data_IF_053187883475
#
_entry.id   IF_053187883475
#
_cell.length_a   1.000
_cell.length_b   1.000
_cell.length_c   1.000
_cell.angle_alpha   90.00
_cell.angle_beta   90.00
_cell.angle_gamma   90.00
#
_symmetry.space_group_name_H-M   'P 1'
#
loop_
_entity.id
_entity.type
_entity.pdbx_description
1 polymer ?
#
# COMPACT_ATOMS: atom_id res chain seq x y z
N UNK A 1 3.78 -24.99 -38.06
CA UNK A 1 4.61 -24.52 -36.37
C UNK A 1 3.21 -24.43 -35.80
N UNK A 2 2.94 -25.69 -34.68
CA UNK A 2 1.60 -25.65 -33.93
C UNK A 2 1.85 -24.89 -32.84
N UNK A 3 1.28 -23.59 -32.82
CA UNK A 3 1.47 -22.87 -31.08
C UNK A 3 0.76 -23.42 -30.04
N UNK A 4 2.22 -23.93 -29.56
CA UNK A 4 1.77 -24.42 -28.52
C UNK A 4 0.86 -23.45 -27.30
N UNK A 5 -0.31 -23.43 -26.84
CA UNK A 5 -1.24 -22.48 -26.26
C UNK A 5 -0.72 -23.73 -24.80
N UNK A 6 -0.17 -22.56 -23.71
CA UNK A 6 -0.23 -23.20 -22.73
C UNK A 6 -1.28 -22.85 -21.95
N UNK A 7 -2.48 -23.84 -21.42
CA UNK A 7 -3.50 -23.40 -21.06
C UNK A 7 -3.19 -22.84 -19.53
N UNK A 8 -3.64 -21.12 -19.66
CA UNK A 8 -3.71 -21.13 -17.92
C UNK A 8 -4.11 -22.00 -16.80
N UNK A 9 -2.86 -22.28 -16.21
CA UNK A 9 -4.07 -23.41 -15.09
C UNK A 9 -5.24 -22.68 -14.26
N UNK A 10 -6.11 -23.46 -14.19
CA UNK A 10 -7.76 -22.96 -13.40
C UNK A 10 -7.16 -22.52 -12.26
N UNK A 11 -7.52 -21.22 -11.56
CA UNK A 11 -7.36 -20.84 -10.62
C UNK A 11 -5.91 -20.62 -10.16
N UNK A 12 -4.87 -20.22 -11.15
CA UNK A 12 -3.48 -19.62 -11.04
C UNK A 12 -3.66 -18.02 -11.40
N UNK A 13 -3.15 -17.09 -10.17
CA UNK A 13 -3.16 -15.90 -10.86
C UNK A 13 -1.73 -15.98 -11.82
N UNK A 14 -2.41 -15.17 -12.95
CA UNK A 14 -0.97 -14.63 -13.72
C UNK A 14 -0.39 -13.65 -13.41
N UNK A 15 0.90 -13.52 -13.35
CA UNK A 15 1.56 -12.89 -12.79
C UNK A 15 2.18 -11.12 -13.77
N UNK A 16 1.74 -11.59 -14.79
CA UNK A 16 2.36 -10.73 -16.42
C UNK A 16 1.22 -9.94 -16.96
N UNK A 17 -0.04 -10.18 -16.68
CA UNK A 17 -0.79 -9.85 -17.69
C UNK A 17 -2.10 -9.37 -16.37
N UNK A 18 -2.87 -8.12 -17.23
CA UNK A 18 -4.06 -7.65 -16.08
C UNK A 18 -5.03 -8.83 -15.98
N UNK A 19 -5.81 -8.79 -14.85
CA UNK A 19 -6.34 -9.55 -14.17
C UNK A 19 -7.23 -9.20 -13.44
N UNK A 20 -8.90 -9.49 -13.36
CA UNK A 20 -9.96 -9.13 -12.09
C UNK A 20 -9.81 -10.60 -11.42
N UNK A 21 -9.36 -10.34 -9.96
CA UNK A 21 -9.12 -11.41 -8.87
C UNK A 21 -9.98 -11.62 -8.02
N UNK A 22 -11.28 -12.12 -7.83
CA UNK A 22 -12.55 -12.55 -6.81
C UNK A 22 -11.82 -13.14 -5.77
N UNK A 23 -13.03 -12.89 -4.74
CA UNK A 23 -13.04 -13.30 -3.43
C UNK A 23 -12.38 -12.91 -2.33
N UNK A 24 -12.23 -13.02 -1.30
CA UNK A 24 -11.02 -12.29 -0.23
C UNK A 24 -9.51 -12.97 -0.03
N UNK A 25 -8.89 -12.18 -0.20
CA UNK A 25 -7.52 -11.93 -0.08
C UNK A 25 -7.19 -11.63 1.29
N UNK A 26 -6.26 -12.94 1.85
CA UNK A 26 -5.49 -12.59 3.25
C UNK A 26 -4.08 -12.61 2.68
N UNK A 27 -3.44 -11.77 3.22
CA UNK A 27 -1.90 -11.57 3.43
C UNK A 27 -1.24 -11.84 4.44
N UNK A 28 -0.77 -12.37 5.02
CA UNK A 28 0.46 -12.90 6.29
C UNK A 28 1.73 -11.95 6.41
N UNK A 29 1.89 -11.55 5.06
CA UNK A 29 3.12 -10.69 5.47
C UNK A 29 3.31 -9.00 4.88
N UNK A 30 3.16 -8.51 5.09
CA UNK A 30 3.38 -6.76 4.43
C UNK A 30 3.48 -7.24 2.89
N UNK A 31 2.27 -6.13 2.38
CA UNK A 31 2.31 -5.87 0.90
C UNK A 31 2.76 -4.66 0.14
N UNK A 32 3.68 -4.56 -0.43
CA UNK A 32 3.94 -3.63 -1.68
C UNK A 32 3.35 -3.41 -2.70
N UNK A 33 2.80 -1.93 -2.64
CA UNK A 33 1.96 -2.05 -4.40
C UNK A 33 3.21 -0.61 -4.82
N UNK A 34 3.48 -0.88 -6.18
CA UNK A 34 4.08 -0.28 -7.02
C UNK A 34 3.92 0.61 -7.46
N UNK A 35 3.64 2.33 -7.74
CA UNK A 35 2.58 2.91 -8.54
C UNK A 35 3.63 2.47 -9.69
N UNK A 36 2.23 3.13 -10.86
CA UNK A 36 2.90 2.68 -12.72
C UNK A 36 3.72 3.77 -12.74
N UNK A 37 2.77 4.96 -12.43
CA UNK A 37 4.00 6.12 -11.92
C UNK A 37 4.51 6.72 -10.82
N UNK A 38 5.30 6.76 -10.54
CA UNK A 38 5.83 7.34 -9.41
C UNK A 38 6.13 8.60 -9.42
N UNK A 39 5.37 9.26 -8.21
CA UNK A 39 5.22 10.90 -8.04
C UNK A 39 6.38 10.88 -6.55
N UNK A 40 5.52 11.67 -5.79
CA UNK A 40 5.75 12.02 -4.61
C UNK A 40 6.55 10.90 -3.95
N UNK A 41 5.85 9.10 -3.73
CA UNK A 41 5.98 8.16 -2.96
C UNK A 41 6.67 7.28 -3.74
N UNK A 42 7.77 6.64 -3.59
CA UNK A 42 8.39 5.26 -4.14
C UNK A 42 7.15 4.08 -4.12
N UNK A 43 6.39 3.77 -2.97
CA UNK A 43 5.75 2.78 -2.81
C UNK A 43 4.36 3.26 -1.82
N UNK A 44 3.22 2.20 -2.00
CA UNK A 44 2.21 2.19 -0.72
C UNK A 44 2.64 0.60 -0.29
N UNK A 45 2.23 0.92 1.21
CA UNK A 45 2.40 -0.65 1.83
C UNK A 45 1.42 -0.48 2.75
N UNK A 46 1.18 -2.04 2.77
CA UNK A 46 0.15 -2.39 3.68
C UNK A 46 0.80 -3.17 5.02
N UNK A 47 0.71 -2.65 6.06
CA UNK A 47 1.87 -3.37 6.90
C UNK A 47 1.04 -2.82 8.68
N UNK A 48 0.57 -4.47 8.86
CA UNK A 48 -0.33 -4.02 10.81
C UNK A 48 -1.78 -3.54 10.32
N UNK A 49 -2.40 -2.28 11.05
CA UNK A 49 -2.94 -1.76 11.09
C UNK A 49 -2.82 -0.62 10.02
N UNK A 50 -2.26 -0.07 9.54
CA UNK A 50 -1.82 1.22 8.54
C UNK A 50 -1.59 1.00 7.17
N UNK A 51 -2.11 1.48 6.67
CA UNK A 51 -1.53 1.88 5.02
C UNK A 51 -0.86 2.80 4.47
N UNK A 52 0.58 2.62 3.95
CA UNK A 52 1.76 3.90 3.89
C UNK A 52 1.91 4.25 2.95
N UNK A 53 2.35 5.95 2.47
CA UNK A 53 2.91 5.81 1.20
C UNK A 53 4.22 6.38 1.98
N UNK A 54 5.10 5.55 1.32
CA UNK A 54 6.68 5.55 1.37
C UNK A 54 7.61 6.26 0.22
N UNK A 55 8.63 7.27 0.76
CA UNK A 55 9.72 7.52 -0.20
C UNK A 55 10.49 6.61 -0.42
N UNK A 56 10.71 5.87 0.42
CA UNK A 56 11.98 4.38 0.21
C UNK A 56 11.53 3.37 0.80
N UNK A 57 10.71 2.41 -0.22
CA UNK A 57 10.15 1.12 0.21
C UNK A 57 10.71 0.33 1.65
N UNK A 58 12.16 0.46 1.58
CA UNK A 58 13.23 -0.22 2.70
C UNK A 58 12.85 0.60 4.11
N UNK A 59 12.22 1.93 3.86
CA UNK A 59 11.77 2.22 5.41
C UNK A 59 10.46 2.83 5.77
N UNK A 60 10.41 3.13 6.89
CA UNK A 60 8.77 3.33 7.29
C UNK A 60 8.97 4.91 7.81
N UNK A 61 9.77 5.56 7.74
CA UNK A 61 10.44 6.64 8.86
C UNK A 61 10.96 7.74 8.13
N UNK A 62 11.26 8.08 6.83
CA UNK A 62 11.44 9.27 6.25
C UNK A 62 10.65 10.37 6.52
N UNK A 63 11.22 11.64 6.19
CA UNK A 63 10.34 13.16 6.20
C UNK A 63 9.25 12.93 5.19
N UNK A 64 8.39 13.49 5.63
CA UNK A 64 7.04 13.71 4.67
C UNK A 64 6.71 11.89 3.91
N UNK A 65 6.91 10.93 4.63
CA UNK A 65 6.26 9.75 4.07
C UNK A 65 4.63 9.83 5.18
N UNK A 66 3.99 9.41 4.43
CA UNK A 66 2.34 9.11 5.21
C UNK A 66 1.76 8.16 5.33
N UNK A 67 0.69 8.29 6.19
CA UNK A 67 0.23 6.81 6.68
C UNK A 67 -1.19 7.16 7.40
N UNK A 68 -2.47 6.14 6.79
CA UNK A 68 -3.62 6.36 8.21
C UNK A 68 -3.45 5.04 8.47
N UNK A 69 -3.85 5.10 9.54
CA UNK A 69 -4.56 3.75 10.43
C UNK A 69 -4.87 4.58 11.72
N UNK A 70 -4.55 4.00 13.03
CA UNK A 70 -5.57 4.15 14.16
C UNK A 70 -4.55 5.03 14.60
N UNK A 71 -5.66 6.00 15.01
CA UNK A 71 -5.00 7.19 16.19
C UNK A 71 -5.21 7.17 17.57
N UNK A 72 -4.27 7.72 18.26
CA UNK A 72 -4.21 8.36 19.41
C UNK A 72 -4.98 9.60 19.92
N UNK A 73 -5.48 10.64 19.01
CA UNK A 73 -5.69 11.95 19.66
C UNK A 73 -7.16 11.61 18.61
N UNK A 74 -8.07 10.78 18.15
CA UNK A 74 -9.22 10.77 17.64
C UNK A 74 -9.62 9.45 17.21
N UNK A 75 -11.19 9.97 17.66
CA UNK A 75 -11.74 8.33 18.11
C UNK A 75 -11.85 7.59 16.23
N UNK A 76 -11.23 7.87 15.56
CA UNK A 76 -11.59 7.21 14.24
C UNK A 76 -9.61 7.17 13.65
N UNK A 77 -9.72 6.36 12.30
CA UNK A 77 -7.92 6.28 11.66
C UNK A 77 -7.91 7.84 11.10
N UNK A 78 -6.68 7.92 11.31
CA UNK A 78 -6.55 9.74 11.07
C UNK A 78 -5.18 9.26 10.23
N UNK A 79 -5.11 9.96 9.02
CA UNK A 79 -3.87 10.41 8.04
C UNK A 79 -2.65 11.25 8.90
N UNK A 80 -2.00 10.48 8.36
CA UNK A 80 -0.43 11.04 9.69
C UNK A 80 0.83 11.18 8.54
N UNK A 81 1.75 12.23 8.85
CA UNK A 81 2.88 12.24 8.12
C UNK A 81 4.06 12.15 9.45
N UNK A 82 5.06 11.69 8.56
CA UNK A 82 6.41 11.56 9.36
C UNK A 82 7.04 12.52 9.49
N UNK A 83 7.20 13.78 10.68
CA UNK A 83 7.84 15.01 10.67
C UNK A 83 8.50 14.80 12.04
N UNK A 84 9.60 15.54 11.99
CA UNK A 84 10.13 15.77 13.03
C UNK A 84 10.73 14.79 13.80
N UNK A 85 11.04 13.46 13.47
CA UNK A 85 11.38 12.15 13.74
C UNK A 85 10.54 11.66 14.09
N UNK A 86 9.22 11.94 14.40
CA UNK A 86 7.43 11.26 14.86
C UNK A 86 6.39 11.19 13.81
N UNK A 87 5.34 9.93 14.19
CA UNK A 87 4.40 10.48 13.35
C UNK A 87 3.62 11.35 14.20
N UNK A 88 2.97 12.49 13.01
CA UNK A 88 1.89 13.64 13.50
C UNK A 88 0.96 13.46 12.91
N UNK A 89 -0.43 13.19 13.44
CA UNK A 89 -1.47 13.10 13.09
C UNK A 89 -2.29 14.53 12.45
N UNK A 90 -2.41 14.12 11.36
CA UNK A 90 -3.40 15.16 10.75
C UNK A 90 -4.92 15.36 11.23
N UNK A 91 -5.47 16.49 11.35
CA UNK A 91 -6.89 16.95 12.13
C UNK A 91 -7.60 15.92 10.55
N UNK A 92 -8.44 15.10 11.17
CA UNK A 92 -9.54 14.66 10.12
C UNK A 92 -10.43 15.71 8.95
N UNK A 93 -10.40 16.93 10.00
CA UNK A 93 -11.27 18.18 9.44
C UNK A 93 -10.82 18.74 8.15
N UNK A 94 -9.27 18.95 8.40
CA UNK A 94 -8.13 18.87 7.17
C UNK A 94 -8.24 18.28 5.89
N UNK A 95 -8.89 17.34 5.76
CA UNK A 95 -9.30 16.46 4.55
C UNK A 95 -10.26 16.80 3.95
N UNK A 96 -11.16 17.79 3.80
CA UNK A 96 -12.03 17.86 3.58
C UNK A 96 -12.34 18.69 2.24
#
# INVERSE_FOLDING_TARGET
METISAKQVEGAVDVTSDQSIGGVKSFTSPVIFFPTDPGQFECLKIEGLYLYWLKDRSKFENEGDMRIGPSMSYSCPTLQEFKDGSWKERNPNDII
#
